data_IF_671412734416
#
_entry.id   IF_671412734416
#
_cell.length_a   1.000
_cell.length_b   1.000
_cell.length_c   1.000
_cell.angle_alpha   90.00
_cell.angle_beta   90.00
_cell.angle_gamma   90.00
#
_symmetry.space_group_name_H-M   'P 1'
#
loop_
_entity.id
_entity.type
_entity.pdbx_description
1 polymer ?
#
# COMPACT_ATOMS: atom_id res chain seq x y z
N UNK A 1 -5.79 18.54 -19.30
CA UNK A 1 -5.78 17.26 -18.74
C UNK A 1 -4.68 17.08 -17.79
N UNK A 2 -5.08 16.90 -16.44
CA UNK A 2 -4.55 17.11 -15.73
C UNK A 2 -3.40 15.55 -15.29
N UNK A 3 -2.44 15.02 -14.87
CA UNK A 3 -1.53 14.06 -14.43
C UNK A 3 -2.57 13.01 -14.29
N UNK A 4 -2.84 11.66 -14.31
CA UNK A 4 -3.39 10.79 -13.85
C UNK A 4 -2.73 10.52 -12.34
N UNK A 5 -3.48 10.05 -11.49
CA UNK A 5 -3.79 9.21 -10.41
C UNK A 5 -2.28 8.45 -10.25
N UNK A 6 -2.08 7.53 -11.45
CA UNK A 6 -1.09 6.99 -10.98
C UNK A 6 0.21 7.29 -11.92
N UNK A 7 -0.17 8.50 -12.71
CA UNK A 7 1.45 9.27 -12.77
C UNK A 7 1.85 9.90 -11.48
N UNK A 8 1.26 10.77 -11.07
CA UNK A 8 1.34 11.40 -10.05
C UNK A 8 2.31 10.59 -8.63
N UNK A 9 1.72 9.36 -8.36
CA UNK A 9 1.83 8.15 -7.71
C UNK A 9 3.75 8.12 -8.14
N UNK A 10 3.86 7.87 -9.33
CA UNK A 10 4.90 7.25 -10.45
C UNK A 10 5.83 8.41 -9.45
N UNK A 11 5.58 9.61 -9.89
CA UNK A 11 6.22 10.71 -9.57
C UNK A 11 6.68 10.80 -8.06
N UNK A 12 5.90 10.58 -7.13
CA UNK A 12 6.37 10.78 -5.80
C UNK A 12 7.72 9.62 -5.89
N UNK A 13 6.89 8.13 -6.56
CA UNK A 13 7.65 6.61 -5.70
C UNK A 13 9.08 7.39 -6.76
N UNK A 14 9.51 8.20 -7.64
CA UNK A 14 10.68 8.16 -7.95
C UNK A 14 11.10 9.63 -7.57
N UNK A 15 10.64 10.47 -7.11
CA UNK A 15 11.34 11.69 -5.98
C UNK A 15 11.88 11.07 -4.86
N UNK A 16 11.06 10.20 -4.26
CA UNK A 16 11.81 9.56 -2.59
C UNK A 16 12.50 8.52 -2.77
N UNK A 17 12.66 7.59 -4.11
CA UNK A 17 13.57 6.31 -3.75
C UNK A 17 14.33 6.62 -4.50
N UNK A 18 14.21 7.21 -6.07
CA UNK A 18 14.75 7.18 -7.33
C UNK A 18 14.22 6.01 -7.98
N UNK A 19 14.78 6.22 -9.61
CA UNK A 19 14.02 5.08 -10.21
C UNK A 19 13.93 3.67 -10.05
N UNK A 20 15.55 2.82 -9.56
CA UNK A 20 15.56 1.58 -9.17
C UNK A 20 14.85 1.26 -8.28
N UNK A 21 14.66 2.15 -7.40
CA UNK A 21 13.57 1.54 -6.18
C UNK A 21 12.04 1.76 -6.38
N UNK A 22 11.53 2.93 -7.41
CA UNK A 22 10.59 2.93 -7.84
C UNK A 22 10.11 1.51 -8.25
N UNK A 23 10.73 1.21 -9.46
CA UNK A 23 10.58 0.23 -10.43
C UNK A 23 10.65 -1.12 -9.89
N UNK A 24 11.48 -1.48 -8.52
CA UNK A 24 11.41 -2.54 -7.76
C UNK A 24 10.17 -3.24 -7.51
N UNK A 25 9.77 -4.18 -8.17
CA UNK A 25 8.29 -4.91 -7.78
C UNK A 25 8.22 -5.98 -6.64
N UNK A 26 9.05 -6.33 -6.29
CA UNK A 26 9.05 -6.90 -4.78
C UNK A 26 8.78 -5.73 -3.75
N UNK A 27 9.68 -4.83 -3.49
CA UNK A 27 9.03 -3.94 -2.45
C UNK A 27 8.01 -3.16 -3.13
N UNK A 28 7.46 -3.23 -4.07
CA UNK A 28 6.13 -2.50 -4.60
C UNK A 28 5.00 -3.67 -4.16
N UNK A 29 5.13 -4.83 -4.14
CA UNK A 29 4.04 -6.32 -4.01
C UNK A 29 3.91 -5.30 -2.33
N UNK A 30 5.08 -6.12 -1.48
CA UNK A 30 5.15 -5.86 0.40
C UNK A 30 4.76 -4.14 0.37
N UNK A 31 4.45 -3.39 -0.14
CA UNK A 31 4.27 -1.94 0.12
C UNK A 31 2.74 -1.99 0.09
N UNK A 32 2.10 -2.85 -1.40
CA UNK A 32 0.83 -2.65 -1.50
C UNK A 32 -0.04 -3.55 -0.62
N UNK A 33 0.94 -5.01 0.35
CA UNK A 33 0.11 -6.14 0.45
C UNK A 33 0.28 -5.51 2.38
N UNK A 34 1.35 -4.19 2.93
CA UNK A 34 1.19 -3.62 4.28
C UNK A 34 0.20 -2.68 4.23
N UNK A 35 -0.01 -1.78 3.12
CA UNK A 35 -1.97 -0.84 3.13
C UNK A 35 -2.67 -1.72 3.02
N UNK A 36 -2.80 -2.82 2.49
CA UNK A 36 -4.23 -3.90 2.26
C UNK A 36 -4.53 -4.16 3.25
N UNK A 37 -3.17 -4.79 4.18
CA UNK A 37 -3.58 -5.45 5.29
C UNK A 37 -3.71 -4.47 6.68
N UNK A 38 -3.14 -2.80 6.58
CA UNK A 38 -2.98 -1.97 7.49
C UNK A 38 -4.70 -1.28 7.34
N UNK A 39 -5.34 -1.22 6.14
CA UNK A 39 -6.48 -0.73 5.66
C UNK A 39 -7.56 -1.75 6.52
N UNK A 40 -7.48 -3.30 6.30
CA UNK A 40 -8.80 -4.22 6.71
C UNK A 40 -8.23 -4.59 8.36
N UNK A 41 -7.45 -3.99 8.70
CA UNK A 41 -7.00 -4.19 10.23
C UNK A 41 -7.92 -2.99 10.91
N UNK A 42 -7.50 -1.83 10.34
CA UNK A 42 -8.60 -0.59 10.74
C UNK A 42 -10.14 -0.52 10.59
N UNK A 43 -10.20 -1.55 9.77
CA UNK A 43 -12.29 -1.87 9.72
C UNK A 43 -12.54 -3.02 9.86
N UNK A 44 -11.37 -3.67 11.12
CA UNK A 44 -12.24 -4.98 11.95
C UNK A 44 -11.97 -5.96 11.95
N UNK A 45 -10.92 -6.46 10.12
CA UNK A 45 -10.63 -7.73 10.47
C UNK A 45 -9.15 -8.11 10.84
N UNK A 46 -9.67 -9.54 11.33
CA UNK A 46 -8.47 -10.11 12.46
C UNK A 46 -7.33 -10.74 11.24
N UNK A 47 -6.19 -10.41 12.13
CA UNK A 47 -4.82 -11.50 11.80
C UNK A 47 -5.64 -12.99 11.60
N UNK A 48 -6.17 -13.91 12.13
CA UNK A 48 -6.66 -15.33 12.04
C UNK A 48 -7.36 -15.21 10.42
N UNK A 49 -8.37 -14.45 10.09
CA UNK A 49 -9.28 -14.00 8.84
C UNK A 49 -8.26 -13.38 7.88
N UNK A 50 -6.86 -12.29 8.21
CA UNK A 50 -6.08 -12.88 7.23
C UNK A 50 -4.95 -13.64 6.96
N UNK A 51 -4.70 -14.30 7.83
CA UNK A 51 -4.27 -16.05 7.35
C UNK A 51 -5.03 -16.86 6.95
N UNK A 52 -6.09 -16.65 7.29
CA UNK A 52 -7.41 -17.77 6.02
C UNK A 52 -7.13 -17.63 4.79
N UNK A 53 -7.28 -16.11 4.78
CA UNK A 53 -6.90 -15.69 3.10
C UNK A 53 -6.15 -16.14 2.67
N UNK A 54 -4.98 -15.88 3.28
CA UNK A 54 -3.75 -16.22 2.46
C UNK A 54 -3.41 -17.79 2.03
N UNK A 55 -4.21 -18.23 2.90
CA UNK A 55 -4.04 -19.78 2.85
C UNK A 55 -5.04 -19.95 1.56
N UNK A 56 -5.88 -19.50 1.01
CA UNK A 56 -6.83 -19.92 0.36
C UNK A 56 -6.35 -19.16 -1.02
N UNK A 57 -5.92 -17.94 -1.09
CA UNK A 57 -5.64 -17.34 -2.01
C UNK A 57 -4.47 -17.92 -3.09
N UNK A 58 -3.38 -18.50 -1.75
CA UNK A 58 -2.17 -19.14 -2.33
C UNK A 58 -1.90 -20.38 -2.41
N UNK A 59 -3.03 -21.00 -1.87
CA UNK A 59 -3.31 -22.55 -2.68
C UNK A 59 -4.10 -22.61 -3.90
N UNK A 60 -4.51 -21.03 -4.46
CA UNK A 60 -4.66 -21.45 -6.27
C UNK A 60 -3.67 -21.33 -6.92
N UNK A 61 -4.02 -21.84 -8.49
CA UNK A 61 -3.10 -21.04 -9.31
C UNK A 61 -3.30 -19.60 -9.77
N UNK A 62 -2.12 -18.66 -10.01
CA UNK A 62 -1.73 -17.76 -10.50
C UNK A 62 -2.93 -17.01 -11.51
N UNK A 63 -3.57 -16.31 -11.29
CA UNK A 63 -3.81 -15.23 -12.25
C UNK A 63 -3.02 -14.24 -12.94
N UNK A 64 -3.95 -13.51 -13.86
CA UNK A 64 -3.02 -12.67 -14.90
C UNK A 64 -2.78 -11.68 -14.05
N UNK A 65 -2.19 -10.34 -14.09
CA UNK A 65 -1.91 -9.09 -13.69
C UNK A 65 -2.95 -8.15 -13.82
N UNK A 66 -3.71 -8.41 -14.91
CA UNK A 66 -4.59 -7.15 -15.76
C UNK A 66 -5.95 -7.48 -14.94
N UNK A 67 -6.02 -8.60 -14.76
CA UNK A 67 -7.24 -9.54 -14.10
C UNK A 67 -7.62 -9.20 -12.68
N UNK A 68 -6.31 -9.34 -11.70
CA UNK A 68 -6.19 -9.33 -10.14
C UNK A 68 -5.77 -7.54 -9.76
N UNK A 69 -5.19 -6.84 -11.17
CA UNK A 69 -5.28 -5.41 -10.94
C UNK A 69 -6.90 -4.87 -10.86
N UNK A 70 -7.42 -5.54 -11.70
CA UNK A 70 -9.05 -4.74 -11.97
C UNK A 70 -9.85 -5.34 -10.50
N UNK A 71 -9.33 -6.64 -9.95
CA UNK A 71 -10.07 -7.46 -8.88
C UNK A 71 -10.10 -6.86 -7.80
N UNK A 72 -8.81 -6.19 -7.35
CA UNK A 72 -8.55 -5.33 -6.30
C UNK A 72 -8.68 -4.18 -6.23
N UNK A 73 -9.00 -3.39 -7.15
CA UNK A 73 -9.95 -1.89 -7.58
C UNK A 73 -11.42 -2.07 -6.69
N UNK A 74 -11.99 -2.75 -7.69
CA UNK A 74 -13.13 -3.20 -7.01
C UNK A 74 -13.97 -3.60 -5.84
N UNK A 75 -12.75 -4.52 -5.76
CA UNK A 75 -13.09 -5.00 -4.10
C UNK A 75 -12.70 -3.37 -3.06
N UNK A 76 -11.99 -2.78 -3.39
CA UNK A 76 -11.82 -1.25 -2.73
C UNK A 76 -12.98 -0.34 -2.92
N UNK A 77 -13.24 -0.61 -3.78
CA UNK A 77 -14.29 0.66 -4.61
C UNK A 77 -15.49 0.13 -3.39
N UNK A 78 -15.65 -1.26 -3.31
CA UNK A 78 -17.02 -1.90 -2.66
C UNK A 78 -16.35 -1.81 -1.10
N UNK A 79 -15.63 -2.01 -0.52
CA UNK A 79 -15.19 -1.27 0.64
C UNK A 79 -14.96 -0.67 1.32
N UNK A 80 -14.26 0.50 0.32
CA UNK A 80 -15.16 1.80 1.14
C UNK A 80 -16.50 2.27 1.01
N UNK A 81 -17.05 2.10 -0.42
CA UNK A 81 -18.61 2.13 -0.24
C UNK A 81 -19.47 1.83 0.90
N UNK A 82 -19.00 0.46 1.33
CA UNK A 82 -19.72 0.14 2.57
C UNK A 82 -19.71 0.82 4.11
N UNK A 83 -18.09 1.35 4.15
CA UNK A 83 -17.74 2.41 5.09
C UNK A 83 -17.88 3.57 4.84
N UNK A 84 -18.58 3.94 3.72
CA UNK A 84 -18.99 5.45 3.29
C UNK A 84 -17.72 6.17 3.07
N UNK A 85 -16.54 6.00 2.73
CA UNK A 85 -15.74 6.28 2.56
C UNK A 85 -15.86 6.99 0.73
N UNK A 86 -14.74 8.37 0.40
CA UNK A 86 -14.54 8.43 -0.59
C UNK A 86 -13.10 8.08 -1.10
N UNK A 87 -13.25 7.17 -2.00
CA UNK A 87 -12.25 6.43 -2.48
C UNK A 87 -11.02 7.23 -2.75
N UNK A 88 -11.29 8.46 -3.90
CA UNK A 88 -10.76 8.92 -4.58
C UNK A 88 -10.01 10.12 -3.44
N UNK A 89 -11.11 10.95 -3.08
CA UNK A 89 -10.93 12.05 -1.96
C UNK A 89 -9.65 11.73 -1.03
N UNK A 90 -9.46 10.12 -0.38
CA UNK A 90 -8.61 9.34 0.59
C UNK A 90 -7.40 9.66 -0.12
N UNK A 91 -7.78 8.97 -1.69
CA UNK A 91 -6.12 8.80 -1.97
C UNK A 91 -5.53 10.08 -2.43
N UNK A 92 -6.11 11.00 -2.86
CA UNK A 92 -5.50 12.81 -3.10
C UNK A 92 -4.95 13.10 -1.87
N UNK A 93 -5.78 13.25 -0.71
CA UNK A 93 -5.25 13.44 0.73
C UNK A 93 -4.13 12.59 1.19
N UNK A 94 -4.26 11.45 0.92
CA UNK A 94 -2.84 10.41 1.09
C UNK A 94 -1.96 11.18 0.26
N UNK A 95 -1.91 11.43 -1.20
CA UNK A 95 -0.48 11.56 -1.98
C UNK A 95 -0.44 13.07 -1.65
N UNK A 96 -1.14 14.18 -1.18
CA UNK A 96 -0.47 15.42 -0.65
C UNK A 96 0.21 15.38 0.65
N UNK A 97 -0.59 14.46 1.26
CA UNK A 97 0.44 14.37 2.70
C UNK A 97 1.59 13.60 2.52
N UNK A 98 1.90 12.77 1.57
CA UNK A 98 3.32 12.12 1.95
C UNK A 98 4.08 12.53 0.92
N UNK A 99 3.86 13.89 0.23
CA UNK A 99 4.84 14.98 -0.34
C UNK A 99 5.42 15.40 0.85
N UNK A 100 4.43 16.17 1.79
CA UNK A 100 5.34 16.91 3.33
C UNK A 100 6.16 15.87 4.06
N UNK A 101 6.18 14.60 3.58
CA UNK A 101 7.21 13.62 4.52
C UNK A 101 7.98 12.98 3.86
N UNK A 102 8.40 13.41 2.32
CA UNK A 102 9.56 13.00 1.24
C UNK A 102 10.68 12.45 2.52
N UNK A 103 11.37 13.46 3.34
CA UNK A 103 12.65 13.36 4.13
C UNK A 103 12.66 12.47 5.18
N UNK A 104 11.38 12.18 6.13
CA UNK A 104 10.94 11.30 7.06
C UNK A 104 11.03 9.95 6.27
N UNK A 105 9.97 9.66 4.89
CA UNK A 105 10.22 8.37 4.36
C UNK A 105 11.36 7.71 3.38
N UNK A 106 12.51 9.04 3.05
CA UNK A 106 13.93 8.33 2.96
C UNK A 106 14.50 8.12 3.96
N UNK A 107 14.28 8.51 5.30
CA UNK A 107 15.12 8.14 6.53
C UNK A 107 14.93 6.87 6.68
N UNK A 108 13.39 6.53 6.59
CA UNK A 108 12.60 4.96 7.01
C UNK A 108 13.37 4.20 5.95
N UNK A 109 13.18 4.44 4.54
CA UNK A 109 13.70 3.37 3.68
C UNK A 109 14.88 3.14 3.93
N UNK A 110 16.09 4.34 4.26
CA UNK A 110 17.57 3.97 4.61
C UNK A 110 17.47 3.05 5.61
N UNK A 111 16.73 2.31 6.69
CA UNK A 111 17.13 1.55 8.02
C UNK A 111 15.77 0.52 7.10
N UNK A 112 15.83 0.33 6.11
CA UNK A 112 15.28 -1.44 6.02
C UNK A 112 16.17 -2.36 5.32
N UNK A 113 16.56 -3.40 6.15
CA UNK A 113 17.10 -4.48 5.77
C UNK A 113 16.90 -5.00 3.98
N UNK A 114 17.90 -4.66 3.56
CA UNK A 114 17.52 -5.50 2.17
C UNK A 114 16.75 -6.55 1.83
N UNK A 115 15.37 -6.92 0.92
CA UNK A 115 14.65 -8.08 0.72
C UNK A 115 13.97 -8.26 1.67
N UNK A 116 13.85 -7.33 2.93
CA UNK A 116 13.02 -8.14 4.05
C UNK A 116 11.62 -7.36 3.77
N UNK A 117 10.25 -8.31 4.11
CA UNK A 117 9.36 -8.18 3.76
C UNK A 117 8.70 -6.69 5.35
N UNK A 118 9.47 -6.91 6.21
CA UNK A 118 9.16 -6.28 7.41
C UNK A 118 10.11 -4.44 7.39
N UNK A 119 9.56 -3.53 8.01
CA UNK A 119 10.58 -2.76 8.19
C UNK A 119 11.80 -3.10 9.23
N UNK A 120 13.08 -2.50 9.27
CA UNK A 120 13.97 -2.86 10.30
C UNK A 120 13.34 -2.31 11.74
N UNK A 121 13.78 -3.06 12.85
CA UNK A 121 14.05 -2.94 14.04
C UNK A 121 13.38 -1.56 14.42
N UNK A 122 12.39 -1.64 15.18
CA UNK A 122 11.61 0.26 15.67
C UNK A 122 10.59 0.74 14.81
N UNK A 123 10.24 0.04 13.82
CA UNK A 123 8.78 1.10 13.16
C UNK A 123 7.70 0.90 12.83
N UNK A 124 6.88 -0.34 13.85
CA UNK A 124 5.89 -1.16 14.07
C UNK A 124 4.96 -0.30 14.65
N UNK A 125 5.28 0.92 15.66
CA UNK A 125 3.85 1.57 15.91
C UNK A 125 3.19 2.74 15.16
N UNK A 126 2.17 3.05 14.25
CA UNK A 126 1.66 4.26 14.33
C UNK A 126 1.14 4.43 15.75
N UNK A 127 1.91 6.31 15.76
CA UNK A 127 1.03 6.85 16.75
C UNK A 127 -0.35 7.25 16.35
N UNK A 128 -1.09 6.72 16.81
CA UNK A 128 -2.53 7.39 17.19
C UNK A 128 -2.81 8.33 17.63
N UNK A 129 -2.87 9.46 16.78
CA UNK A 129 -3.66 10.90 17.39
C UNK A 129 -4.58 10.58 17.96
N UNK A 130 -5.38 10.60 19.08
CA UNK A 130 -6.88 10.85 19.35
C UNK A 130 -7.51 11.65 18.92
#
# INVERSE_FOLDING_TARGET
MGDSYQQRARDWLEHCFGRDRADDPISRNHRFLEEALELVQALGCTKDEAHQLVNYVFGRGKGSPEQEVGGVRLSLSGLTACHRIDEQAAAEDELARVWTMVEQIREKERGKPDGSPLPGPGAGARTTTS
#
